data_IF_309156404920
#
_entry.id   IF_309156404920
#
_cell.length_a   1.000
_cell.length_b   1.000
_cell.length_c   1.000
_cell.angle_alpha   90.00
_cell.angle_beta   90.00
_cell.angle_gamma   90.00
#
_symmetry.space_group_name_H-M   'P 1'
#
loop_
_entity.id
_entity.type
_entity.pdbx_description
1 polymer ?
#
# COMPACT_ATOMS: atom_id res chain seq x y z
N UNK A 1 -15.22 10.61 -25.29
CA UNK A 1 -15.83 9.62 -25.46
C UNK A 1 -15.01 7.90 -26.38
N UNK A 2 -14.34 8.78 -27.38
CA UNK A 2 -13.39 8.03 -28.31
C UNK A 2 -11.73 7.98 -27.20
N UNK A 3 -11.29 8.29 -26.51
CA UNK A 3 -10.27 8.09 -25.68
C UNK A 3 -10.57 6.64 -24.45
N UNK A 4 -12.22 6.41 -24.01
CA UNK A 4 -12.77 5.32 -23.19
C UNK A 4 -12.89 4.40 -23.93
N UNK A 5 -13.23 3.90 -25.00
CA UNK A 5 -13.45 3.01 -26.12
C UNK A 5 -11.54 2.30 -26.52
N UNK A 6 -11.07 3.64 -26.77
CA UNK A 6 -9.68 3.16 -27.11
C UNK A 6 -9.03 2.49 -25.53
N UNK A 7 -8.82 2.73 -24.64
CA UNK A 7 -8.68 2.03 -23.31
C UNK A 7 -9.26 0.56 -23.30
N UNK A 8 -10.68 0.42 -23.40
CA UNK A 8 -11.60 -0.67 -23.48
C UNK A 8 -10.63 -1.87 -24.15
N UNK A 9 -10.42 -1.35 -25.53
CA UNK A 9 -9.72 -2.33 -26.52
C UNK A 9 -8.31 -2.88 -26.14
N UNK A 10 -7.63 -2.21 -24.79
CA UNK A 10 -6.49 -2.49 -24.33
C UNK A 10 -6.38 -3.90 -23.19
N UNK A 11 -7.73 -3.74 -22.63
CA UNK A 11 -7.92 -5.10 -21.83
C UNK A 11 -7.14 -4.77 -19.98
N UNK A 12 -6.04 -4.31 -20.21
CA UNK A 12 -5.20 -3.88 -19.18
C UNK A 12 -6.27 -3.13 -17.80
N UNK A 13 -6.31 -3.85 -16.94
CA UNK A 13 -7.09 -3.15 -15.80
C UNK A 13 -5.86 -2.47 -14.91
N UNK A 14 -6.52 -0.89 -13.99
CA UNK A 14 -5.09 -0.88 -12.87
C UNK A 14 -5.00 -2.14 -12.26
N UNK A 15 -5.90 -3.04 -11.55
CA UNK A 15 -5.30 -4.39 -11.15
C UNK A 15 -4.17 -4.82 -11.79
N UNK A 16 -4.54 -5.14 -13.04
CA UNK A 16 -3.09 -6.02 -13.44
C UNK A 16 -2.10 -5.80 -13.84
N UNK A 17 -2.16 -3.96 -14.06
CA UNK A 17 -0.97 -3.29 -14.04
C UNK A 17 -0.16 -2.66 -12.93
N UNK A 18 -1.00 -3.02 -11.66
CA UNK A 18 -0.37 -3.06 -10.24
C UNK A 18 0.13 -4.66 -9.92
N UNK A 19 -0.55 -5.37 -10.08
CA UNK A 19 -0.03 -6.84 -10.27
C UNK A 19 1.43 -7.13 -10.88
N UNK A 20 1.38 -6.84 -12.19
CA UNK A 20 2.99 -6.97 -12.75
C UNK A 20 3.86 -6.33 -12.26
N UNK A 21 3.31 -4.75 -11.93
CA UNK A 21 4.51 -3.96 -10.85
C UNK A 21 5.19 -4.48 -9.94
N UNK A 22 3.92 -5.31 -9.47
CA UNK A 22 4.88 -5.91 -7.56
C UNK A 22 5.17 -7.46 -7.96
N UNK A 23 5.58 -8.03 -9.06
CA UNK A 23 5.78 -9.20 -9.56
C UNK A 23 7.40 -7.95 -9.88
N UNK A 24 7.48 -7.15 -10.56
CA UNK A 24 8.51 -6.34 -10.84
C UNK A 24 9.13 -5.86 -9.67
N UNK A 25 8.75 -5.37 -8.33
CA UNK A 25 9.20 -5.30 -7.59
C UNK A 25 9.97 -6.76 -7.09
N UNK A 26 9.64 -8.00 -7.20
CA UNK A 26 10.04 -9.15 -6.22
C UNK A 26 10.98 -9.24 -6.88
N UNK A 27 10.88 -9.14 -8.29
CA UNK A 27 12.16 -9.54 -9.16
C UNK A 27 13.62 -8.39 -9.23
N UNK A 28 13.01 -7.07 -9.02
CA UNK A 28 14.12 -6.39 -8.73
C UNK A 28 14.84 -6.51 -7.53
N UNK A 29 13.97 -7.28 -5.99
CA UNK A 29 14.22 -7.28 -4.59
C UNK A 29 15.58 -8.55 -4.95
N UNK A 30 14.95 -9.77 -5.72
CA UNK A 30 15.74 -10.58 -5.96
C UNK A 30 16.92 -10.89 -6.50
N UNK A 31 16.64 -9.81 -7.64
CA UNK A 31 18.45 -9.28 -8.28
C UNK A 31 19.50 -8.80 -7.57
N UNK A 32 18.71 -7.83 -6.92
CA UNK A 32 20.05 -6.95 -5.20
C UNK A 32 20.41 -8.25 -4.54
N UNK A 33 19.48 -9.54 -4.43
CA UNK A 33 20.22 -10.64 -3.14
C UNK A 33 20.93 -11.51 -4.07
N UNK A 34 21.17 -11.41 -5.72
CA UNK A 34 21.67 -12.53 -6.38
C UNK A 34 23.06 -11.42 -6.65
N UNK A 35 22.89 -9.88 -6.49
CA UNK A 35 24.17 -8.95 -6.96
C UNK A 35 24.73 -8.53 -5.90
N UNK A 36 24.06 -8.74 -4.63
CA UNK A 36 25.07 -7.61 -3.60
C UNK A 36 24.92 -9.21 -1.97
N UNK A 37 24.42 -10.14 -2.59
CA UNK A 37 24.05 -11.51 -1.44
C UNK A 37 23.40 -10.98 -0.05
N UNK A 38 23.17 -12.20 0.50
CA UNK A 38 22.27 -11.77 1.42
C UNK A 38 23.54 -11.60 2.94
N UNK A 39 24.20 -11.56 3.10
CA UNK A 39 25.46 -10.98 4.14
C UNK A 39 24.90 -10.99 5.22
N UNK A 40 23.67 -10.14 5.33
CA UNK A 40 23.75 -9.78 7.07
C UNK A 40 22.04 -9.36 7.04
N UNK A 41 21.88 -9.19 8.17
CA UNK A 41 20.28 -9.20 8.99
C UNK A 41 19.60 -8.54 8.46
N UNK A 42 19.78 -7.21 7.79
CA UNK A 42 19.39 -6.24 7.29
C UNK A 42 18.52 -6.42 5.90
N UNK A 43 19.42 -7.21 5.04
CA UNK A 43 18.80 -7.61 4.03
C UNK A 43 18.22 -8.77 3.78
N UNK A 44 18.38 -9.83 4.69
CA UNK A 44 17.07 -10.80 5.06
C UNK A 44 15.88 -10.11 5.70
N UNK A 45 16.22 -9.11 6.74
CA UNK A 45 14.73 -8.88 6.88
C UNK A 45 13.99 -8.32 6.23
N UNK A 46 14.77 -7.17 5.13
CA UNK A 46 13.87 -6.25 4.42
C UNK A 46 13.54 -7.16 3.26
N UNK A 47 14.37 -8.22 2.66
CA UNK A 47 13.61 -9.07 1.77
C UNK A 47 12.39 -9.82 2.39
N UNK A 48 12.27 -10.53 3.42
CA UNK A 48 10.84 -10.87 4.25
C UNK A 48 10.17 -10.18 4.36
N UNK A 49 10.11 -9.36 4.86
CA UNK A 49 9.44 -8.47 5.05
C UNK A 49 8.58 -7.80 3.37
N UNK A 50 9.91 -6.96 2.79
CA UNK A 50 9.03 -6.80 1.70
C UNK A 50 8.54 -7.16 0.20
N UNK A 51 8.97 -8.56 0.40
CA UNK A 51 8.14 -10.21 -0.46
C UNK A 51 7.16 -10.48 0.06
N UNK A 52 6.84 -10.97 1.82
CA UNK A 52 5.86 -11.06 1.59
C UNK A 52 4.64 -10.42 1.63
N UNK A 53 5.16 -8.63 1.94
CA UNK A 53 3.94 -7.57 1.55
C UNK A 53 3.48 -7.65 0.06
N UNK A 54 4.59 -7.97 -1.20
CA UNK A 54 3.68 -8.15 -2.40
C UNK A 54 3.32 -9.77 -2.64
N UNK A 55 3.75 -10.32 -2.44
CA UNK A 55 3.13 -12.03 -2.15
C UNK A 55 1.46 -11.91 -1.46
N UNK A 56 1.41 -11.17 -0.20
CA UNK A 56 0.01 -11.15 0.15
C UNK A 56 -0.70 -10.31 -0.83
N UNK A 57 -0.48 -9.52 -1.10
CA UNK A 57 -1.06 -8.61 -2.72
C UNK A 57 -1.42 -9.27 -3.73
N UNK A 58 -0.60 -9.94 -3.87
CA UNK A 58 -0.89 -11.05 -5.18
C UNK A 58 -1.87 -11.98 -4.49
N UNK A 59 -1.41 -12.90 -3.78
CA UNK A 59 -2.40 -13.76 -3.24
C UNK A 59 -3.88 -13.48 -2.46
N UNK A 60 -4.10 -12.55 -2.07
CA UNK A 60 -5.02 -11.90 -1.26
C UNK A 60 -6.57 -12.22 -2.26
N UNK A 61 -5.93 -11.60 -3.61
CA UNK A 61 -6.93 -11.67 -4.86
C UNK A 61 -7.63 -12.77 -4.95
N UNK A 62 -6.70 -14.29 -4.79
CA UNK A 62 -7.28 -15.59 -4.84
C UNK A 62 -8.13 -15.98 -3.67
N UNK A 63 -8.00 -15.25 -2.24
CA UNK A 63 -8.29 -15.45 -1.27
C UNK A 63 -9.61 -14.36 -0.98
N UNK A 64 -9.54 -13.41 -1.57
CA UNK A 64 -11.10 -12.40 -1.81
C UNK A 64 -11.13 -12.07 -2.95
N UNK A 65 -11.99 -12.97 -3.71
CA UNK A 65 -12.06 -12.96 -5.23
C UNK A 65 -12.93 -11.29 -5.38
N UNK A 66 -13.63 -11.32 -4.62
CA UNK A 66 -14.20 -9.93 -4.93
C UNK A 66 -13.24 -8.33 -4.78
N UNK A 67 -11.67 -8.92 -4.43
CA UNK A 67 -11.04 -7.68 -4.08
C UNK A 67 -10.65 -7.64 -5.84
N UNK A 68 -10.79 -8.48 -6.97
CA UNK A 68 -10.64 -8.17 -8.32
C UNK A 68 -11.30 -7.34 -9.00
N UNK A 69 -12.87 -6.55 -8.03
CA UNK A 69 -13.36 -5.72 -8.65
C UNK A 69 -12.95 -4.05 -8.29
N UNK A 70 -11.79 -3.96 -7.15
CA UNK A 70 -11.09 -2.97 -7.10
C UNK A 70 -10.41 -2.88 -8.11
N UNK A 71 -10.27 -1.35 -8.25
CA UNK A 71 -9.16 -1.19 -9.43
C UNK A 71 -9.56 -1.62 -11.00
N UNK A 72 -10.73 -2.28 -11.07
CA UNK A 72 -11.33 -2.36 -12.37
C UNK A 72 -11.16 -1.33 -13.79
N UNK A 73 -11.39 -0.50 -13.57
CA UNK A 73 -10.79 0.42 -14.52
C UNK A 73 -9.97 0.81 -15.11
N UNK A 74 -10.36 0.54 -16.76
CA UNK A 74 -8.90 -0.10 -17.66
C UNK A 74 -7.63 1.37 -17.63
N UNK A 75 -6.77 1.23 -17.90
CA UNK A 75 -5.53 1.95 -18.17
C UNK A 75 -4.95 1.79 -19.20
N UNK A 76 -4.30 2.79 -19.60
CA UNK A 76 -3.74 2.90 -21.03
C UNK A 76 -2.12 2.54 -20.91
N UNK A 77 -1.52 2.23 -22.08
CA UNK A 77 0.41 2.32 -21.82
C UNK A 77 1.27 2.66 -21.01
N UNK A 78 0.39 4.60 -21.34
CA UNK A 78 1.09 5.05 -20.14
C UNK A 78 0.72 5.08 -19.12
N UNK A 79 -0.27 4.39 -18.00
CA UNK A 79 -0.61 3.76 -16.87
C UNK A 79 -0.33 2.49 -16.80
N UNK A 80 -0.06 1.61 -17.53
CA UNK A 80 0.86 0.66 -17.33
C UNK A 80 2.37 0.69 -16.91
N UNK A 81 3.05 2.12 -18.04
CA UNK A 81 4.07 2.14 -18.09
C UNK A 81 4.70 2.58 -16.60
N UNK A 82 4.03 3.92 -16.32
CA UNK A 82 3.75 4.74 -14.94
C UNK A 82 3.92 3.55 -13.55
N UNK A 83 2.73 2.16 -13.52
CA UNK A 83 2.91 1.72 -12.51
C UNK A 83 4.16 0.61 -13.02
N UNK A 84 4.50 0.50 -13.45
CA UNK A 84 5.52 -0.38 -13.40
C UNK A 84 7.17 0.56 -13.06
N UNK A 85 7.22 1.87 -13.20
CA UNK A 85 8.39 2.48 -13.20
C UNK A 85 7.99 2.99 -11.89
N UNK A 86 7.18 2.99 -11.59
CA UNK A 86 6.89 3.82 -9.64
C UNK A 86 6.39 2.36 -8.88
N UNK A 87 5.59 1.66 -9.39
CA UNK A 87 5.35 0.59 -8.04
C UNK A 87 6.09 -0.51 -8.27
N UNK A 88 6.60 -0.95 -9.55
CA UNK A 88 7.62 -1.89 -10.00
C UNK A 88 8.84 -1.31 -9.52
N UNK A 89 9.82 -0.47 -9.98
CA UNK A 89 10.76 -0.21 -9.68
C UNK A 89 11.27 0.88 -8.18
N UNK A 90 10.43 2.20 -8.64
CA UNK A 90 10.49 3.32 -7.41
C UNK A 90 10.63 2.51 -6.14
N UNK A 91 9.64 2.48 -5.80
CA UNK A 91 9.21 1.47 -4.61
C UNK A 91 10.23 0.48 -3.90
N UNK A 92 10.98 -0.50 -4.92
CA UNK A 92 12.07 -1.01 -4.97
C UNK A 92 13.48 -0.27 -4.56
N UNK A 93 13.28 0.88 -4.13
CA UNK A 93 14.52 1.79 -3.82
C UNK A 93 14.95 1.65 -2.58
N UNK A 94 13.93 1.82 -1.38
CA UNK A 94 14.59 1.04 0.05
C UNK A 94 15.01 -0.13 0.24
N UNK A 95 14.80 -1.01 -1.01
CA UNK A 95 15.38 -2.38 -0.82
C UNK A 95 16.74 -2.52 -1.38
N UNK A 96 17.20 -1.20 -2.74
CA UNK A 96 18.45 -1.04 -3.64
C UNK A 96 19.17 -0.55 -1.85
N UNK A 97 18.75 0.19 -1.10
CA UNK A 97 19.29 1.20 -0.49
C UNK A 97 19.50 0.43 1.04
N UNK A 98 19.25 -0.57 1.40
CA UNK A 98 19.33 -1.32 2.42
C UNK A 98 20.16 -2.85 1.94
N UNK A 99 20.36 -2.98 0.70
CA UNK A 99 21.58 -3.98 0.05
C UNK A 99 22.50 -3.29 0.12
N UNK A 100 22.63 -2.22 -0.41
CA UNK A 100 24.09 -1.22 -0.30
C UNK A 100 24.51 -0.40 1.08
N UNK A 101 23.55 -0.39 2.39
CA UNK A 101 23.72 -0.01 3.43
C UNK A 101 24.86 -0.57 4.17
N UNK A 102 25.94 -0.04 4.27
CA UNK A 102 27.49 -0.93 4.80
C UNK A 102 26.89 -0.87 6.38
N UNK A 103 26.03 -0.09 7.07
CA UNK A 103 25.86 0.03 8.49
C UNK A 103 25.01 -1.06 8.80
N UNK A 104 26.21 -2.02 9.93
CA UNK A 104 25.05 -3.10 10.42
C UNK A 104 23.64 -2.77 10.77
N UNK A 105 22.99 -3.71 10.92
CA UNK A 105 21.48 -3.34 11.70
C UNK A 105 21.07 -3.38 13.37
N UNK A 106 21.12 -2.57 13.93
CA UNK A 106 21.00 -2.10 15.29
C UNK A 106 19.90 -3.04 15.44
N UNK A 107 19.76 -3.50 16.75
CA UNK A 107 17.95 -4.00 17.48
C UNK A 107 17.11 -3.40 17.27
N UNK A 108 17.40 -2.20 17.60
CA UNK A 108 16.57 -0.92 17.79
C UNK A 108 15.70 -0.66 16.43
N UNK A 109 16.43 -0.16 15.55
CA UNK A 109 15.97 -0.46 14.43
C UNK A 109 15.21 -1.79 13.62
N UNK A 110 15.63 -3.00 14.16
CA UNK A 110 14.94 -3.65 13.53
C UNK A 110 13.40 -3.78 14.24
N UNK A 111 13.70 -3.83 15.48
CA UNK A 111 12.75 -3.96 16.56
C UNK A 111 11.56 -2.74 16.02
N UNK A 112 11.75 -1.33 15.58
CA UNK A 112 10.84 -0.24 15.43
C UNK A 112 10.39 -1.23 13.94
N UNK A 113 11.35 -0.93 12.85
CA UNK A 113 10.47 -1.94 11.85
C UNK A 113 9.54 -3.13 11.62
N UNK A 114 10.22 -4.40 12.45
CA UNK A 114 8.82 -4.70 12.93
C UNK A 114 7.93 -4.25 13.43
N UNK A 115 7.63 -3.66 14.89
CA UNK A 115 6.72 -3.13 14.97
C UNK A 115 5.77 -2.61 14.07
N UNK A 116 6.12 -1.50 13.22
CA UNK A 116 5.63 -1.09 12.13
C UNK A 116 5.18 -1.72 10.90
N UNK A 117 5.61 -2.61 10.25
CA UNK A 117 5.36 -3.57 9.45
C UNK A 117 4.02 -4.60 9.85
N UNK A 118 4.36 -5.36 11.50
CA UNK A 118 2.85 -6.12 11.88
C UNK A 118 1.88 -5.38 11.99
N UNK A 119 1.52 -4.19 12.66
CA UNK A 119 0.91 -3.38 12.94
C UNK A 119 0.21 -3.02 11.90
N UNK A 120 1.34 -2.14 10.97
CA UNK A 120 0.68 -1.84 9.54
C UNK A 120 -0.02 -2.98 9.12
N UNK A 121 0.45 -3.78 8.46
CA UNK A 121 -0.56 -4.97 8.04
C UNK A 121 -1.75 -5.52 8.57
N UNK A 122 -1.76 -5.84 10.22
CA UNK A 122 -3.04 -6.43 10.50
C UNK A 122 -3.95 -5.07 10.75
N UNK A 123 -3.50 -3.81 10.91
CA UNK A 123 -4.33 -2.59 10.73
C UNK A 123 -4.89 -2.78 9.42
N UNK A 124 -4.36 -2.72 8.21
CA UNK A 124 -4.78 -2.19 6.95
C UNK A 124 -5.52 -3.50 6.87
N UNK A 125 -5.32 -4.76 6.60
CA UNK A 125 -6.07 -6.33 6.39
C UNK A 125 -7.02 -5.94 7.03
N UNK A 126 -7.28 -5.70 8.41
CA UNK A 126 -8.36 -5.72 9.45
C UNK A 126 -9.62 -4.92 8.86
N UNK A 127 -8.65 -3.29 8.51
CA UNK A 127 -9.93 -2.80 8.07
C UNK A 127 -10.32 -2.70 6.76
N UNK A 128 -9.69 -3.27 5.97
CA UNK A 128 -10.12 -3.72 4.63
C UNK A 128 -11.37 -5.21 4.95
N UNK A 129 -10.83 -5.76 5.38
CA UNK A 129 -11.66 -7.22 5.74
C UNK A 129 -13.03 -6.99 6.54
N UNK A 130 -13.07 -5.81 7.20
CA UNK A 130 -14.05 -5.34 7.80
C UNK A 130 -14.88 -4.52 6.78
N UNK A 131 -14.39 -3.69 5.90
CA UNK A 131 -15.68 -2.85 5.01
C UNK A 131 -15.85 -4.13 3.84
N UNK A 132 -15.22 -4.56 3.69
CA UNK A 132 -15.50 -5.78 2.41
C UNK A 132 -16.87 -6.72 2.88
N UNK A 133 -16.72 -7.18 4.42
CA UNK A 133 -17.53 -7.92 4.81
C UNK A 133 -18.82 -6.75 5.12
N UNK A 134 -19.08 -5.55 5.37
CA UNK A 134 -19.68 -4.65 5.24
C UNK A 134 -20.64 -4.80 3.78
N UNK A 135 -19.67 -4.24 3.31
CA UNK A 135 -20.16 -4.43 1.74
C UNK A 135 -21.02 -5.53 1.13
N UNK A 136 -20.26 -6.78 1.27
CA UNK A 136 -21.29 -8.35 1.10
C UNK A 136 -22.80 -8.26 1.42
N UNK A 137 -22.94 -7.75 3.10
CA UNK A 137 -24.08 -7.28 3.82
C UNK A 137 -25.04 -6.46 3.19
N UNK A 138 -24.50 -5.29 2.47
CA UNK A 138 -24.90 -4.39 1.75
C UNK A 138 -25.23 -3.36 3.09
N UNK A 139 -24.49 -3.16 3.97
CA UNK A 139 -24.04 -2.29 4.84
C UNK A 139 -24.09 -1.26 4.66
N UNK A 140 -24.51 0.17 4.67
CA UNK A 140 -24.33 1.83 4.86
C UNK A 140 -22.47 1.85 4.98
N UNK A 141 -22.81 3.37 5.73
CA UNK A 141 -21.58 3.94 6.29
C UNK A 141 -20.92 2.69 7.19
N UNK A 142 -19.39 2.22 6.92
CA UNK A 142 -19.11 1.74 7.80
C UNK A 142 -18.04 2.82 8.81
N UNK A 143 -18.42 2.77 10.07
CA UNK A 143 -18.42 4.07 11.33
C UNK A 143 -17.91 2.94 12.35
N UNK A 144 -17.76 2.25 12.89
CA UNK A 144 -17.48 1.20 13.63
C UNK A 144 -16.44 0.47 13.89
N UNK A 145 -16.28 -0.07 15.04
CA UNK A 145 -14.91 -1.43 15.05
C UNK A 145 -13.64 -0.30 14.70
N UNK A 146 -12.53 -0.86 13.80
CA UNK A 146 -11.44 -0.08 13.59
C UNK A 146 -11.84 1.43 13.05
N UNK A 147 -12.77 1.40 12.19
CA UNK A 147 -13.19 2.83 11.50
C UNK A 147 -13.73 3.81 12.36
N UNK A 148 -14.08 3.99 13.33
CA UNK A 148 -14.85 4.23 14.37
C UNK A 148 -13.94 5.75 15.16
N UNK A 149 -12.36 5.55 14.74
CA UNK A 149 -11.68 6.61 14.88
C UNK A 149 -10.84 7.16 13.79
N UNK A 150 -10.91 6.80 12.86
CA UNK A 150 -10.13 6.97 11.62
C UNK A 150 -10.74 6.68 10.24
N UNK A 151 -11.18 7.67 10.04
CA UNK A 151 -11.94 7.52 7.97
C UNK A 151 -10.82 6.88 7.35
N UNK A 152 -9.74 6.71 7.17
CA UNK A 152 -8.87 5.96 6.48
C UNK A 152 -7.44 5.15 7.30
N UNK A 153 -7.93 4.23 8.23
CA UNK A 153 -7.07 3.74 8.86
C UNK A 153 -6.70 2.51 7.77
N UNK A 154 -6.78 2.12 7.11
CA UNK A 154 -6.08 1.20 6.05
C UNK A 154 -4.88 1.82 5.35
N UNK A 155 -5.19 3.45 4.62
CA UNK A 155 -4.26 4.07 4.43
C UNK A 155 -3.03 3.96 5.50
N UNK A 156 -3.48 4.23 6.83
CA UNK A 156 -2.46 4.33 7.94
C UNK A 156 -1.53 3.27 8.16
N UNK A 157 -2.34 2.26 8.27
CA UNK A 157 -1.81 0.80 8.02
C UNK A 157 -0.73 0.62 6.95
N UNK A 158 -1.04 1.04 5.67
CA UNK A 158 -0.11 0.87 4.42
C UNK A 158 1.30 1.66 4.65
N UNK A 159 1.21 2.95 5.33
CA UNK A 159 1.93 3.91 5.43
C UNK A 159 2.84 3.42 6.56
N UNK A 160 2.54 2.36 7.45
CA UNK A 160 3.76 1.77 8.88
C UNK A 160 4.22 1.25 7.89
N UNK A 161 3.38 0.02 7.12
CA UNK A 161 4.20 -0.52 6.11
C UNK A 161 5.73 -0.03 5.60
N UNK A 162 4.63 1.28 4.70
CA UNK A 162 6.20 1.36 4.41
C UNK A 162 7.46 2.26 4.33
N UNK A 163 6.72 2.93 6.16
CA UNK A 163 7.89 3.38 7.06
C UNK A 163 8.67 2.33 7.38
N UNK A 164 8.47 0.93 7.82
CA UNK A 164 9.04 -0.24 7.88
C UNK A 164 10.54 -0.69 7.18
N UNK A 165 10.24 -0.17 5.91
CA UNK A 165 10.85 -0.74 4.88
C UNK A 165 12.12 0.37 4.57
N UNK A 166 11.35 1.87 5.05
CA UNK A 166 12.23 2.84 5.00
C UNK A 166 13.29 3.06 6.03
N UNK A 167 12.88 1.91 7.34
CA UNK A 167 13.19 2.44 8.41
C UNK A 167 14.69 1.03 8.16
N UNK A 168 14.22 -0.19 7.61
CA UNK A 168 15.31 -0.67 7.49
C UNK A 168 16.25 -0.43 6.37
N UNK A 169 16.02 0.10 5.75
CA UNK A 169 16.47 0.62 4.42
C UNK A 169 17.88 1.71 5.25
N UNK A 170 17.75 2.34 6.19
CA UNK A 170 18.61 3.05 7.13
C UNK A 170 19.30 4.16 5.81
N UNK A 171 18.18 4.51 5.48
CA UNK A 171 18.74 5.50 4.68
C UNK A 171 17.79 6.64 4.01
N UNK A 172 17.94 8.45 4.39
CA UNK A 172 17.07 9.24 4.15
C UNK A 172 16.31 9.18 3.06
N UNK A 173 17.01 8.59 1.70
CA UNK A 173 16.03 8.91 0.10
C UNK A 173 15.45 7.58 0.43
N UNK A 174 15.28 6.54 1.35
CA UNK A 174 14.32 5.51 1.37
C UNK A 174 12.85 6.03 1.49
N UNK A 175 13.09 7.40 2.39
CA UNK A 175 11.76 7.83 2.94
C UNK A 175 10.54 8.34 1.87
N UNK A 176 11.71 8.61 0.37
CA UNK A 176 11.11 9.18 -0.61
C UNK A 176 9.84 8.14 -1.10
N UNK A 177 9.46 7.02 -0.77
CA UNK A 177 8.85 6.14 -1.23
C UNK A 177 7.26 6.10 -0.29
N UNK A 178 7.83 6.35 1.26
CA UNK A 178 6.77 6.78 2.07
C UNK A 178 6.02 8.03 2.07
N UNK A 179 6.54 8.75 1.85
CA UNK A 179 6.74 9.81 1.11
C UNK A 179 5.64 10.50 -0.24
N UNK A 180 5.64 9.60 -1.32
CA UNK A 180 5.01 9.81 -2.43
C UNK A 180 3.60 9.15 -2.00
N UNK A 181 3.63 8.01 -1.41
CA UNK A 181 2.80 7.41 -1.44
C UNK A 181 1.81 8.08 -0.16
N UNK A 182 2.14 8.70 1.12
CA UNK A 182 1.55 9.76 1.68
C UNK A 182 0.59 10.95 0.54
N UNK A 183 1.49 11.66 -0.24
CA UNK A 183 1.00 12.46 -1.10
C UNK A 183 -0.12 12.10 -2.02
N UNK A 184 -0.02 10.62 -2.62
CA UNK A 184 -1.00 10.30 -2.93
C UNK A 184 -1.96 9.45 -2.11
N UNK A 185 -2.08 9.20 -1.10
CA UNK A 185 -3.20 9.11 -0.07
C UNK A 185 -3.87 10.81 0.03
N UNK A 186 -3.38 11.35 0.04
CA UNK A 186 -4.04 12.79 0.37
C UNK A 186 -4.80 13.09 -0.29
N UNK A 187 -4.54 13.30 -1.59
CA UNK A 187 -5.43 12.94 -3.27
C UNK A 187 -6.49 12.54 -2.76
N UNK A 188 -6.54 11.22 -2.80
CA UNK A 188 -7.06 10.32 -2.87
C UNK A 188 -8.61 10.30 -1.74
N UNK A 189 -7.80 11.10 -0.27
CA UNK A 189 -8.42 11.09 0.83
C UNK A 189 -9.64 12.04 0.00
N UNK A 190 -9.00 13.22 -0.31
CA UNK A 190 -9.81 14.56 -0.87
C UNK A 190 -11.28 14.04 -1.59
N UNK A 191 -10.63 13.59 -2.68
CA UNK A 191 -11.76 12.80 -3.40
C UNK A 191 -12.75 11.42 -3.11
N UNK A 192 -12.41 10.83 -2.31
CA UNK A 192 -13.26 10.20 -1.10
C UNK A 192 -13.91 11.04 -0.15
N UNK A 193 -13.32 11.78 0.44
CA UNK A 193 -14.31 12.54 1.20
C UNK A 193 -15.55 13.76 0.50
N UNK A 194 -15.35 14.01 -0.36
CA UNK A 194 -16.54 14.52 -0.89
C UNK A 194 -17.27 13.23 -1.62
N UNK A 195 -17.20 12.29 -2.54
CA UNK A 195 -17.63 11.65 -2.72
C UNK A 195 -18.65 10.61 -1.48
N UNK A 196 -17.86 10.54 -0.28
CA UNK A 196 -18.57 10.23 0.91
C UNK A 196 -19.98 11.42 1.35
N UNK A 197 -19.58 12.30 1.27
CA UNK A 197 -20.51 13.58 1.66
C UNK A 197 -21.69 13.97 0.71
N UNK A 198 -21.28 13.32 -0.76
CA UNK A 198 -22.67 13.58 -1.52
C UNK A 198 -23.10 12.05 -1.38
N UNK A 199 -22.95 11.14 -1.14
CA UNK A 199 -23.37 9.98 -0.90
C UNK A 199 -23.96 9.02 0.53
N UNK A 200 -23.77 9.86 1.69
CA UNK A 200 -24.07 9.42 2.79
C UNK A 200 -24.21 10.70 3.57
N UNK A 201 -25.81 10.85 3.92
CA UNK A 201 -26.30 12.07 5.05
C UNK A 201 -25.17 12.23 5.97
N UNK A 202 -25.24 11.36 7.14
CA UNK A 202 -24.64 10.95 8.29
C UNK A 202 -23.18 11.03 8.16
N UNK A 203 -22.52 11.39 6.97
CA UNK A 203 -21.07 11.33 7.08
C UNK A 203 -20.24 12.08 7.72
N UNK A 204 -21.45 13.86 8.11
CA UNK A 204 -21.03 14.87 8.53
C UNK A 204 -20.63 14.52 9.82
N UNK A 205 -21.67 13.87 10.71
CA UNK A 205 -21.33 13.23 12.33
C UNK A 205 -20.22 12.50 12.44
N UNK A 206 -19.90 11.35 11.28
CA UNK A 206 -18.65 10.57 11.22
C UNK A 206 -17.56 11.38 11.36
N UNK A 207 -17.64 12.75 10.27
CA UNK A 207 -16.25 13.13 10.20
C UNK A 207 -16.03 13.96 11.51
N UNK A 208 -17.19 14.59 12.35
CA UNK A 208 -17.04 14.95 13.66
C UNK A 208 -16.18 14.26 14.66
N UNK A 209 -16.84 12.56 14.57
CA UNK A 209 -16.48 11.89 15.83
C UNK A 209 -15.34 11.01 15.37
N UNK A 210 -15.11 11.13 14.05
CA UNK A 210 -13.24 11.01 13.91
C UNK A 210 -12.31 11.54 13.10
N UNK A 211 -10.61 11.22 13.28
CA UNK A 211 -9.77 11.79 12.57
C UNK A 211 -9.75 10.94 10.46
N UNK A 212 -8.89 11.84 10.13
CA UNK A 212 -9.12 11.56 8.81
C UNK A 212 -7.95 10.27 8.67
N UNK A 213 -6.71 10.49 9.14
CA UNK A 213 -5.39 9.55 8.80
C UNK A 213 -5.22 9.00 9.81
N UNK A 214 -4.17 9.81 10.41
CA UNK A 214 -4.05 9.20 11.38
C UNK A 214 -4.51 9.28 13.04
N UNK A 215 -5.00 8.03 13.78
CA UNK A 215 -5.57 7.60 14.69
C UNK A 215 -5.40 8.63 15.41
N UNK A 216 -6.35 9.63 16.09
CA UNK A 216 -6.35 10.42 17.42
C UNK A 216 -5.57 11.79 17.04
N UNK A 217 -5.19 11.98 15.66
CA UNK A 217 -4.01 13.17 15.56
C UNK A 217 -5.14 13.83 14.31
N UNK A 218 -4.95 13.55 13.06
CA UNK A 218 -5.64 14.26 12.20
C UNK A 218 -6.12 13.28 10.88
#
# INVERSE_FOLDING_TARGET
>A
MQNLTRFQAWGVTQLTAINLAKVLTIVCLIACALVFGLPDLRQLLYMCLHLSYCCWWLFEQWLYPQRRQLFSDPVGPLGLISALLIVGIFYALPGYLAFTNPEPLSFLTAAIALVLYIFGSLINTSADVQKMTAKQFSLGLVRDGIWRFCRNVNYFGDLLRYFSFAVLAGSIWAYLVPGSIALLYLKRIAEKEQAMSEKYADYSDYQKASTRLIPFLW
#
